data_IF_889653525780
#
_entry.id   IF_889653525780
#
_cell.length_a   1.000
_cell.length_b   1.000
_cell.length_c   1.000
_cell.angle_alpha   90.00
_cell.angle_beta   90.00
_cell.angle_gamma   90.00
#
_symmetry.space_group_name_H-M   'P 1'
#
loop_
_entity.id
_entity.type
_entity.pdbx_description
1 polymer ?
#
# COMPACT_ATOMS: atom_id res chain seq x y z
N UNK A 1 18.93 -33.81 10.99
CA UNK A 1 18.21 -33.81 9.93
C UNK A 1 17.35 -32.65 9.19
N UNK A 2 18.42 -32.01 8.37
CA UNK A 2 17.39 -30.38 8.60
C UNK A 2 16.55 -30.46 7.26
N UNK A 3 15.10 -30.03 7.01
CA UNK A 3 14.16 -30.32 6.26
C UNK A 3 14.16 -28.69 5.87
N UNK A 4 15.32 -28.32 4.67
CA UNK A 4 15.05 -27.17 4.17
C UNK A 4 13.73 -27.20 3.41
N UNK A 5 12.89 -26.09 4.03
CA UNK A 5 11.35 -26.17 3.38
C UNK A 5 11.72 -25.32 2.24
N UNK A 6 11.57 -25.83 1.05
CA UNK A 6 12.06 -25.53 -0.36
C UNK A 6 10.55 -24.05 -0.21
N UNK A 7 10.57 -22.91 0.01
CA UNK A 7 9.31 -22.35 0.02
C UNK A 7 9.58 -21.78 -1.78
N UNK A 8 8.42 -22.78 -2.52
CA UNK A 8 8.24 -22.52 -3.85
C UNK A 8 7.75 -20.51 -3.97
N UNK A 9 8.65 -20.27 -4.70
CA UNK A 9 8.93 -18.67 -5.36
C UNK A 9 7.54 -18.20 -5.50
N UNK A 10 6.34 -17.78 -4.52
CA UNK A 10 4.64 -17.03 -4.96
C UNK A 10 5.18 -16.65 -6.02
N UNK A 11 3.95 -16.83 -6.71
CA UNK A 11 3.68 -16.56 -7.88
C UNK A 11 3.57 -14.46 -7.91
N UNK A 12 4.53 -14.05 -9.19
CA UNK A 12 4.29 -12.45 -9.34
C UNK A 12 2.97 -12.08 -9.39
N UNK A 13 2.68 -11.06 -8.18
CA UNK A 13 0.61 -10.56 -8.03
C UNK A 13 1.07 -9.24 -8.93
N UNK A 14 2.38 -8.68 -8.72
CA UNK A 14 2.65 -6.98 -8.93
C UNK A 14 4.08 -7.46 -9.93
N UNK A 15 4.04 -7.05 -11.03
CA UNK A 15 5.25 -6.83 -11.98
C UNK A 15 5.27 -5.70 -12.59
N UNK A 16 6.52 -4.97 -12.65
CA UNK A 16 6.74 -3.75 -13.05
C UNK A 16 8.18 -4.16 -14.01
N UNK A 17 7.49 -3.50 -15.13
CA UNK A 17 9.56 -4.26 -15.85
C UNK A 17 9.41 -2.65 -17.56
N UNK A 18 10.03 -2.43 -17.19
CA UNK A 18 11.27 -1.55 -17.75
C UNK A 18 10.08 -0.11 -17.43
N UNK A 19 10.11 0.57 -16.44
CA UNK A 19 9.12 1.55 -16.02
C UNK A 19 9.61 2.97 -15.90
N UNK A 20 9.35 4.01 -17.11
CA UNK A 20 9.36 5.20 -16.78
C UNK A 20 8.43 6.37 -16.67
N UNK A 21 9.05 7.15 -16.13
CA UNK A 21 8.21 8.25 -15.85
C UNK A 21 8.32 9.86 -15.80
N UNK A 22 8.20 10.81 -16.74
CA UNK A 22 8.64 11.99 -17.15
C UNK A 22 7.50 12.85 -16.78
N UNK A 23 8.15 14.00 -15.94
CA UNK A 23 7.35 14.92 -15.99
C UNK A 23 7.54 16.67 -16.74
N UNK A 24 6.84 17.62 -16.91
CA UNK A 24 7.42 18.90 -17.96
C UNK A 24 7.71 18.32 -19.36
N UNK A 25 7.82 19.74 -20.33
CA UNK A 25 7.68 19.23 -21.34
C UNK A 25 9.15 20.48 -21.89
N UNK A 26 9.66 19.63 -22.82
CA UNK A 26 10.90 20.65 -23.35
C UNK A 26 12.41 20.33 -22.86
N UNK A 27 13.03 21.84 -22.20
CA UNK A 27 13.91 21.68 -21.67
C UNK A 27 13.51 21.38 -19.94
N UNK A 28 12.46 21.61 -19.13
CA UNK A 28 11.92 20.94 -17.84
C UNK A 28 11.83 19.90 -17.77
N UNK A 29 11.62 19.20 -18.86
CA UNK A 29 11.81 17.96 -19.02
C UNK A 29 12.76 16.42 -18.02
N UNK A 30 11.66 16.03 -16.69
CA UNK A 30 12.29 15.72 -15.76
C UNK A 30 11.67 14.22 -15.86
N UNK A 31 13.26 13.30 -15.48
CA UNK A 31 13.01 11.39 -15.31
C UNK A 31 12.86 11.72 -13.97
N UNK A 32 11.89 11.28 -13.55
CA UNK A 32 11.37 11.13 -12.18
C UNK A 32 11.49 9.54 -11.83
N UNK A 33 11.04 8.60 -12.56
CA UNK A 33 11.59 7.00 -12.60
C UNK A 33 11.80 6.25 -13.75
N UNK A 34 13.16 5.82 -13.89
CA UNK A 34 14.06 5.06 -14.78
C UNK A 34 14.29 3.68 -14.99
N UNK A 35 13.58 2.88 -15.91
CA UNK A 35 13.92 1.47 -16.05
C UNK A 35 13.43 0.91 -14.54
N UNK A 36 12.41 1.08 -14.16
CA UNK A 36 12.14 0.58 -12.64
C UNK A 36 11.55 -1.01 -13.49
N UNK A 37 12.53 -1.96 -12.42
CA UNK A 37 11.81 -3.10 -13.05
C UNK A 37 11.92 -3.90 -11.74
N UNK A 38 10.65 -5.11 -11.14
CA UNK A 38 10.44 -5.56 -9.63
C UNK A 38 9.47 -6.41 -10.05
N UNK A 39 8.77 -7.02 -9.20
CA UNK A 39 7.88 -8.51 -8.97
C UNK A 39 7.58 -8.23 -7.33
N UNK A 40 6.60 -8.17 -7.13
CA UNK A 40 5.53 -8.46 -5.54
C UNK A 40 5.22 -9.56 -5.75
N UNK A 41 5.41 -10.73 -4.68
CA UNK A 41 4.82 -12.14 -4.97
C UNK A 41 3.43 -11.78 -4.04
N UNK A 42 2.09 -12.56 -4.48
CA UNK A 42 0.74 -12.58 -3.79
C UNK A 42 0.98 -12.63 -2.17
N UNK A 43 0.05 -11.72 -1.91
CA UNK A 43 0.36 -11.74 -0.17
C UNK A 43 1.93 -11.44 0.28
N UNK A 44 2.67 -11.31 -0.11
CA UNK A 44 3.75 -10.48 -0.05
C UNK A 44 3.55 -8.99 1.42
N UNK A 45 4.32 -8.30 1.66
CA UNK A 45 4.05 -6.82 2.72
C UNK A 45 5.75 -6.69 1.58
N UNK A 46 5.60 -5.78 1.00
CA UNK A 46 6.66 -4.84 0.32
C UNK A 46 7.11 -3.58 0.65
N UNK A 47 8.06 -3.27 1.59
CA UNK A 47 8.39 -2.27 1.47
C UNK A 47 9.27 -1.07 0.49
N UNK A 48 8.98 -0.09 0.03
CA UNK A 48 9.02 0.79 -0.82
C UNK A 48 10.05 2.15 0.10
N UNK A 49 11.92 1.84 0.07
CA UNK A 49 12.20 2.96 0.55
C UNK A 49 13.18 4.11 -0.32
N UNK A 50 13.47 5.25 0.28
CA UNK A 50 14.31 6.15 -0.34
C UNK A 50 14.26 7.40 0.04
N UNK A 51 15.02 8.62 -0.27
CA UNK A 51 15.06 9.72 0.64
C UNK A 51 13.96 10.39 0.05
N UNK A 52 13.30 11.86 0.09
CA UNK A 52 11.76 12.59 -0.24
C UNK A 52 12.82 12.75 -1.74
N UNK A 53 11.84 13.16 -2.88
CA UNK A 53 11.79 12.95 -4.19
C UNK A 53 12.18 12.00 -4.91
N UNK A 54 12.51 10.92 -4.05
CA UNK A 54 13.26 9.87 -5.18
C UNK A 54 12.33 9.16 -6.03
N UNK A 55 10.96 9.79 -5.89
CA UNK A 55 9.72 8.81 -7.21
C UNK A 55 8.95 7.86 -6.34
N UNK A 56 9.04 7.74 -4.92
CA UNK A 56 8.15 6.39 -4.58
C UNK A 56 6.73 6.78 -4.61
N UNK A 57 6.44 7.96 -4.15
CA UNK A 57 5.14 8.49 -4.34
C UNK A 57 4.60 8.26 -5.95
N UNK A 58 5.56 9.12 -6.92
CA UNK A 58 5.34 8.11 -8.25
C UNK A 58 5.12 6.96 -8.39
N UNK A 59 5.88 6.13 -7.82
CA UNK A 59 6.08 4.73 -8.07
C UNK A 59 4.31 4.75 -7.76
N UNK A 60 3.54 4.86 -6.73
CA UNK A 60 2.47 4.37 -6.33
C UNK A 60 1.43 4.82 -7.07
N UNK A 61 1.37 6.10 -7.52
CA UNK A 61 0.65 6.69 -8.35
C UNK A 61 0.57 5.69 -9.73
N UNK A 62 1.73 5.28 -10.29
CA UNK A 62 1.89 4.92 -11.27
C UNK A 62 0.82 3.24 -11.36
N UNK A 63 1.16 2.11 -9.98
CA UNK A 63 1.02 1.30 -9.51
C UNK A 63 -0.71 1.25 -8.90
N UNK A 64 -1.41 2.05 -8.74
CA UNK A 64 -2.42 2.87 -8.46
C UNK A 64 -3.42 3.21 -9.62
N UNK A 65 -2.53 2.92 -11.09
CA UNK A 65 -3.50 3.56 -11.82
C UNK A 65 -4.18 5.13 -11.91
N UNK A 66 -3.45 5.99 -10.86
CA UNK A 66 -4.05 7.50 -10.89
C UNK A 66 -3.20 7.90 -11.55
N UNK A 67 -1.64 7.79 -12.33
CA UNK A 67 -1.34 8.10 -13.62
C UNK A 67 -0.91 7.51 -14.52
N UNK A 68 -0.41 7.61 -15.57
CA UNK A 68 -0.48 6.84 -16.78
C UNK A 68 1.04 7.08 -16.69
N UNK A 69 1.71 5.70 -16.85
CA UNK A 69 3.26 5.83 -17.91
C UNK A 69 3.79 6.05 -18.93
N UNK A 70 5.15 6.43 -18.70
CA UNK A 70 5.37 7.18 -20.24
C UNK A 70 6.09 5.80 -20.96
N UNK A 71 6.57 4.90 -20.18
CA UNK A 71 6.99 3.60 -20.94
C UNK A 71 7.41 2.54 -19.71
N UNK A 72 7.08 1.49 -20.95
CA UNK A 72 7.23 0.08 -19.79
C UNK A 72 6.00 -0.55 -19.65
N UNK A 73 6.02 -1.80 -18.61
CA UNK A 73 4.85 -1.66 -18.39
C UNK A 73 4.06 -2.75 -16.72
N UNK A 74 3.41 -2.31 -16.34
CA UNK A 74 2.82 -2.47 -14.98
C UNK A 74 1.40 -3.44 -15.14
N UNK A 75 1.48 -5.14 -14.35
CA UNK A 75 0.91 -5.82 -14.06
C UNK A 75 0.24 -6.37 -12.90
N UNK A 76 -1.03 -5.98 -12.42
CA UNK A 76 -1.68 -6.27 -11.05
C UNK A 76 -2.67 -7.54 -11.28
N UNK A 77 -2.70 -8.66 -10.50
CA UNK A 77 -3.03 -10.35 -10.59
C UNK A 77 -2.68 -10.63 -12.38
N UNK A 78 -4.03 -10.08 -13.28
CA UNK A 78 -4.75 -10.35 -14.11
C UNK A 78 -4.35 -9.02 -14.76
N UNK A 79 -4.61 -7.71 -14.02
CA UNK A 79 -4.22 -6.89 -14.97
C UNK A 79 -3.01 -6.01 -15.48
N UNK A 80 -3.27 -6.07 -16.83
CA UNK A 80 -2.32 -5.06 -17.54
C UNK A 80 -2.86 -3.56 -17.18
N UNK A 81 -2.05 -2.82 -16.63
CA UNK A 81 -2.74 -1.22 -16.40
C UNK A 81 -1.98 -0.63 -17.46
N UNK A 82 -1.06 -0.88 -18.42
CA UNK A 82 -0.62 0.21 -19.55
C UNK A 82 -1.23 0.09 -20.49
N UNK A 83 -1.61 1.22 -20.97
CA UNK A 83 -2.48 1.39 -22.38
C UNK A 83 -3.88 1.30 -21.50
N UNK A 84 -4.70 1.06 -20.21
CA UNK A 84 -5.96 0.81 -20.16
C UNK A 84 -6.29 2.23 -20.57
N UNK A 85 -7.72 2.37 -20.75
CA UNK A 85 -8.21 3.53 -20.72
C UNK A 85 -8.54 4.45 -18.97
N UNK A 86 -8.62 5.55 -19.12
CA UNK A 86 -9.19 6.17 -17.83
C UNK A 86 -10.27 5.28 -17.14
N UNK A 87 -11.66 4.82 -17.88
CA UNK A 87 -12.31 3.88 -17.12
C UNK A 87 -12.32 2.80 -16.75
N UNK A 88 -11.32 1.98 -17.63
CA UNK A 88 -11.07 0.48 -17.17
C UNK A 88 -9.92 0.94 -16.22
N UNK A 89 -8.63 1.62 -15.37
CA UNK A 89 -8.09 2.27 -14.58
C UNK A 89 -9.23 2.34 -13.27
N UNK A 90 -10.21 2.90 -13.93
CA UNK A 90 -11.53 3.31 -12.96
C UNK A 90 -11.87 1.56 -12.22
N UNK A 91 -12.34 0.73 -13.13
CA UNK A 91 -12.73 0.03 -12.88
C UNK A 91 -11.97 -0.83 -11.95
N UNK A 92 -10.17 -1.06 -12.21
CA UNK A 92 -9.22 -1.34 -11.67
C UNK A 92 -8.99 -0.79 -10.03
N UNK A 93 -9.03 0.15 -10.19
CA UNK A 93 -9.15 1.11 -8.41
C UNK A 93 -9.74 0.42 -7.98
N UNK A 94 -11.19 0.34 -8.92
CA UNK A 94 -12.58 -0.09 -7.71
C UNK A 94 -12.44 -1.56 -7.36
N UNK A 95 -12.00 -1.85 -7.91
CA UNK A 95 -12.04 -3.62 -7.44
C UNK A 95 -10.34 -4.53 -7.22
N UNK A 96 -9.56 -3.88 -7.37
CA UNK A 96 -8.28 -4.40 -6.92
C UNK A 96 -6.99 -3.91 -5.96
N UNK A 97 -7.78 -2.50 -5.96
CA UNK A 97 -6.61 -1.37 -5.10
C UNK A 97 -7.33 -0.76 -3.78
N UNK A 98 -6.86 -1.12 -2.76
CA UNK A 98 -6.95 -0.11 -1.40
C UNK A 98 -6.06 1.06 -1.62
N UNK A 99 -5.92 1.95 -1.19
CA UNK A 99 -5.01 2.93 -1.03
C UNK A 99 -5.26 3.88 0.30
N UNK A 100 -3.77 3.84 1.07
CA UNK A 100 -3.74 4.72 2.41
C UNK A 100 -2.79 5.74 2.39
N UNK A 101 -3.18 7.04 2.61
CA UNK A 101 -2.32 8.05 2.20
C UNK A 101 -1.85 8.66 3.62
N UNK A 102 -0.51 9.60 3.43
CA UNK A 102 -0.34 10.17 4.41
C UNK A 102 -1.30 10.82 6.03
N UNK A 103 -2.17 11.44 4.92
CA UNK A 103 -2.84 12.40 5.59
C UNK A 103 -4.60 11.85 5.55
N UNK A 104 -4.38 10.47 5.65
CA UNK A 104 -5.79 9.79 5.82
C UNK A 104 -6.67 10.11 5.26
N UNK A 105 -7.18 11.55 4.52
CA UNK A 105 -8.23 11.79 3.61
C UNK A 105 -9.46 11.35 3.67
N UNK A 106 -10.23 11.51 5.38
CA UNK A 106 -11.01 10.81 5.89
C UNK A 106 -12.23 12.54 5.71
N UNK A 107 -13.43 11.96 5.26
CA UNK A 107 -14.35 12.53 5.01
C UNK A 107 -15.16 12.91 6.61
N UNK A 108 -14.95 14.84 6.62
CA UNK A 108 -14.82 14.87 8.18
C UNK A 108 -16.70 14.78 8.45
N UNK A 109 -17.17 15.51 7.38
CA UNK A 109 -18.69 15.03 7.91
C UNK A 109 -19.55 13.86 8.05
N UNK A 110 -18.91 12.64 8.10
CA UNK A 110 -18.94 11.01 8.04
C UNK A 110 -18.26 11.00 9.56
N UNK A 111 -19.43 9.90 9.75
CA UNK A 111 -18.87 9.24 11.19
C UNK A 111 -17.85 7.86 10.89
N UNK A 112 -17.15 7.44 11.75
CA UNK A 112 -15.65 6.31 11.38
C UNK A 112 -16.82 5.13 10.76
N UNK A 113 -17.84 4.58 10.85
CA UNK A 113 -18.72 3.85 10.76
C UNK A 113 -18.83 4.23 9.06
N UNK A 114 -19.26 5.07 8.77
CA UNK A 114 -19.61 6.05 7.31
C UNK A 114 -18.74 5.99 6.48
N UNK A 115 -17.48 6.73 6.79
CA UNK A 115 -16.24 6.85 6.11
C UNK A 115 -15.38 5.71 5.86
N UNK A 116 -15.98 4.06 6.41
CA UNK A 116 -15.60 2.92 5.97
C UNK A 116 -16.62 2.44 4.86
N UNK A 117 -17.80 2.56 5.34
CA UNK A 117 -18.83 2.08 4.67
C UNK A 117 -18.93 2.20 3.38
N UNK A 118 -19.24 3.75 3.30
CA UNK A 118 -18.47 4.62 1.22
C UNK A 118 -18.13 3.97 0.50
N UNK A 119 -17.23 3.07 0.73
CA UNK A 119 -16.43 2.69 -0.20
C UNK A 119 -16.57 1.02 -0.35
N UNK A 120 -18.06 0.36 0.94
CA UNK A 120 -17.92 -0.93 0.70
C UNK A 120 -18.99 -1.36 -0.85
N UNK A 121 -19.65 -0.50 -1.17
CA UNK A 121 -20.99 -0.02 -2.50
C UNK A 121 -19.76 -0.63 -4.11
N UNK A 122 -18.38 -0.11 -3.64
CA UNK A 122 -17.06 -0.33 -4.80
C UNK A 122 -17.27 -1.64 -5.21
N UNK A 123 -17.53 -2.80 -4.30
CA UNK A 123 -17.28 -4.02 -4.50
C UNK A 123 -18.51 -4.84 -4.51
N UNK A 124 -18.27 -5.29 -4.91
CA UNK A 124 -19.46 -6.88 -5.40
C UNK A 124 -19.00 -7.71 -4.07
N UNK A 125 -18.07 -8.15 -3.34
CA UNK A 125 -17.69 -9.03 -2.18
C UNK A 125 -17.09 -8.22 -1.11
N UNK A 126 -17.59 -7.46 -0.48
CA UNK A 126 -16.95 -6.56 0.31
C UNK A 126 -17.22 -7.26 1.57
N UNK A 127 -15.92 -7.06 2.60
CA UNK A 127 -15.77 -7.86 3.75
C UNK A 127 -16.75 -6.90 4.67
N UNK A 128 -17.39 -8.11 5.55
CA UNK A 128 -18.24 -7.47 6.61
C UNK A 128 -18.00 -6.48 7.69
N UNK A 129 -18.51 -5.15 7.41
CA UNK A 129 -18.29 -3.94 8.10
C UNK A 129 -17.82 -3.37 9.32
N UNK A 130 -18.97 -5.19 10.32
CA UNK A 130 -19.30 -5.22 11.54
C UNK A 130 -17.71 -5.85 12.13
N UNK A 131 -17.46 -6.74 11.14
CA UNK A 131 -16.23 -7.38 11.78
C UNK A 131 -14.74 -6.66 11.62
N UNK A 132 -15.01 -6.17 10.88
CA UNK A 132 -13.68 -4.95 9.68
C UNK A 132 -13.51 -4.36 11.14
N UNK A 133 -14.84 -3.07 11.58
CA UNK A 133 -14.34 -2.19 12.61
C UNK A 133 -13.78 -2.96 14.19
N UNK A 134 -14.45 -4.08 14.36
CA UNK A 134 -14.11 -4.60 15.22
C UNK A 134 -12.42 -5.15 15.97
N UNK A 135 -12.12 -5.74 14.33
CA UNK A 135 -10.43 -6.13 13.83
C UNK A 135 -9.74 -4.69 13.82
N UNK A 136 -10.09 -3.82 13.39
CA UNK A 136 -9.21 -2.18 13.36
C UNK A 136 -9.63 -1.59 15.08
N UNK A 137 -9.84 -2.55 15.75
CA UNK A 137 -10.56 -1.38 17.22
C UNK A 137 -11.34 -0.29 17.04
N UNK A 138 -12.21 -0.41 16.40
CA UNK A 138 -12.51 0.89 15.96
C UNK A 138 -14.38 1.21 16.11
N UNK A 139 -14.92 -0.40 17.05
CA UNK A 139 -15.87 -0.49 17.43
C UNK A 139 -17.05 0.62 17.75
N UNK A 140 -15.64 1.01 18.84
CA UNK A 140 -16.63 2.01 20.20
C UNK A 140 -16.05 2.97 19.25
N UNK A 141 -15.45 3.19 18.46
CA UNK A 141 -15.33 4.72 17.75
C UNK A 141 -16.61 4.71 16.56
N UNK A 142 -17.31 3.74 16.01
CA UNK A 142 -18.17 4.07 14.75
C UNK A 142 -18.71 4.91 15.00
N UNK A 143 -19.47 5.04 15.38
CA UNK A 143 -20.36 6.74 16.02
C UNK A 143 -19.50 8.14 16.05
N UNK A 144 -18.33 7.99 16.24
CA UNK A 144 -17.92 9.55 16.36
C UNK A 144 -17.20 9.86 14.99
N UNK A 145 -17.34 10.98 14.81
CA UNK A 145 -16.66 11.85 13.96
C UNK A 145 -14.79 12.00 13.86
N UNK A 146 -14.10 12.18 12.50
CA UNK A 146 -12.66 12.17 12.43
C UNK A 146 -12.52 13.26 13.50
N UNK A 147 -12.44 14.54 13.96
CA UNK A 147 -12.77 15.40 14.79
C UNK A 147 -12.49 14.73 16.10
N UNK A 148 -13.31 13.82 16.44
CA UNK A 148 -13.19 12.97 18.07
C UNK A 148 -12.52 11.84 18.03
N UNK A 149 -11.79 11.49 17.12
CA UNK A 149 -10.95 10.37 17.28
C UNK A 149 -9.40 10.96 17.10
N UNK A 150 -8.66 10.20 17.90
CA UNK A 150 -7.03 10.24 17.63
C UNK A 150 -6.54 10.04 16.14
N UNK A 151 -5.03 10.35 16.03
CA UNK A 151 -4.85 10.24 14.87
C UNK A 151 -4.49 8.52 14.71
N UNK A 152 -4.20 8.09 15.22
CA UNK A 152 -3.99 6.34 15.32
C UNK A 152 -5.74 5.76 14.69
N UNK A 153 -6.67 6.35 15.44
CA UNK A 153 -7.92 5.37 15.04
C UNK A 153 -8.11 6.25 13.66
N UNK A 154 -8.00 7.58 13.54
CA UNK A 154 -7.94 8.27 11.67
C UNK A 154 -7.26 7.19 10.66
N UNK A 155 -6.57 6.82 11.09
CA UNK A 155 -5.46 6.05 10.45
C UNK A 155 -5.64 4.79 10.00
N UNK A 156 -6.70 3.72 11.31
CA UNK A 156 -6.62 2.99 11.21
C UNK A 156 -8.41 2.86 10.60
N UNK A 157 -9.07 3.74 10.46
CA UNK A 157 -10.17 3.92 9.84
C UNK A 157 -10.12 4.54 8.30
N UNK A 158 -8.82 5.13 7.61
CA UNK A 158 -8.49 4.98 6.50
C UNK A 158 -8.01 3.57 5.89
N UNK A 159 -7.58 3.10 6.40
CA UNK A 159 -7.13 1.07 6.50
C UNK A 159 -8.26 0.84 6.18
N UNK A 160 -9.59 0.79 6.95
CA UNK A 160 -10.44 0.08 7.13
C UNK A 160 -11.43 0.57 5.74
N UNK A 161 -11.40 2.20 5.30
CA UNK A 161 -12.10 2.36 4.11
C UNK A 161 -11.30 1.71 2.86
N UNK A 162 -10.21 1.84 3.35
CA UNK A 162 -9.30 0.86 1.76
C UNK A 162 -9.60 -0.12 1.44
N UNK A 163 -9.86 -1.07 2.64
CA UNK A 163 -9.93 -2.50 3.02
C UNK A 163 -11.32 -3.36 2.91
N UNK A 164 -12.12 -2.62 3.26
CA UNK A 164 -13.91 -3.09 3.24
C UNK A 164 -13.94 -3.48 1.57
N UNK A 165 -13.52 -2.90 0.83
CA UNK A 165 -13.57 -3.85 -0.81
C UNK A 165 -13.21 -4.85 -1.14
N UNK A 166 -12.50 -5.10 0.04
CA UNK A 166 -11.74 -6.43 -0.32
C UNK A 166 -10.63 -6.94 -1.28
N UNK A 167 -9.81 -5.59 -1.06
CA UNK A 167 -8.46 -5.38 -2.32
C UNK A 167 -7.82 -6.46 -2.36
N UNK A 168 -7.01 -7.14 -3.42
CA UNK A 168 -6.34 -7.66 -3.65
C UNK A 168 -4.59 -6.99 -3.48
N UNK A 169 -4.31 -5.57 -3.45
CA UNK A 169 -3.22 -4.46 -3.40
C UNK A 169 -3.84 -3.75 -2.58
N UNK A 170 -3.12 -3.25 -1.06
CA UNK A 170 -3.20 -2.65 -0.87
C UNK A 170 -1.76 -1.73 -1.26
N UNK A 171 -1.98 -0.24 -1.37
CA UNK A 171 -1.17 0.77 -1.49
C UNK A 171 -0.65 1.69 -0.12
N UNK A 172 0.42 2.33 0.77
CA UNK A 172 0.03 2.83 1.65
C UNK A 172 1.08 3.91 1.41
N UNK A 173 0.99 5.19 1.21
CA UNK A 173 1.85 6.14 1.42
C UNK A 173 2.05 7.02 2.65
N UNK A 174 3.45 6.63 3.45
CA UNK A 174 4.06 6.93 4.34
C UNK A 174 2.73 6.57 5.64
N UNK A 175 2.25 5.51 5.70
CA UNK A 175 0.95 5.52 6.81
C UNK A 175 1.35 5.77 8.15
N UNK A 176 2.44 6.20 8.78
CA UNK A 176 2.99 6.50 9.92
C UNK A 176 3.81 7.62 10.48
N UNK A 177 3.98 8.02 9.01
CA UNK A 177 4.36 9.65 8.91
C UNK A 177 3.91 10.94 9.58
N UNK A 178 3.27 10.22 10.26
CA UNK A 178 2.01 11.30 11.04
C UNK A 178 1.83 11.60 12.18
N UNK A 179 2.36 10.24 12.97
CA UNK A 179 2.28 9.24 14.27
C UNK A 179 3.63 9.18 15.00
N UNK A 180 2.82 9.54 16.47
CA UNK A 180 3.99 9.22 17.60
C UNK A 180 4.45 7.25 17.25
N UNK A 181 5.30 7.43 17.78
CA UNK A 181 6.42 5.97 17.77
C UNK A 181 5.61 4.89 18.15
N UNK A 182 4.57 5.05 19.26
CA UNK A 182 4.11 3.87 19.94
C UNK A 182 3.14 3.18 18.72
N UNK A 183 2.01 4.46 18.49
CA UNK A 183 0.84 4.48 17.59
C UNK A 183 1.47 3.89 15.57
N UNK A 184 2.69 4.54 15.87
CA UNK A 184 3.01 3.90 14.01
C UNK A 184 3.60 2.44 14.95
N UNK A 185 3.88 1.56 15.76
CA UNK A 185 3.97 0.30 15.83
C UNK A 185 2.59 -0.26 15.85
N UNK A 186 1.57 -0.08 16.34
CA UNK A 186 -0.20 -0.44 16.73
C UNK A 186 -0.22 -0.47 15.03
N UNK A 187 -0.15 0.12 14.39
CA UNK A 187 -0.72 0.53 12.89
C UNK A 187 0.02 -0.75 12.11
N UNK A 188 1.74 -0.73 12.51
CA UNK A 188 2.59 -1.97 10.95
C UNK A 188 1.69 -2.88 12.20
N UNK A 189 1.57 -3.45 13.26
CA UNK A 189 0.81 -4.43 13.86
C UNK A 189 -0.26 -4.76 13.01
N UNK A 190 -1.27 -3.82 13.06
CA UNK A 190 -1.91 -3.77 12.30
C UNK A 190 -2.12 -4.14 10.77
N UNK A 191 -1.53 -3.49 10.04
CA UNK A 191 -1.12 -4.02 8.75
C UNK A 191 -0.62 -5.24 8.35
N UNK A 192 0.33 -6.18 9.31
CA UNK A 192 0.76 -7.04 9.75
C UNK A 192 -0.32 -8.23 9.64
N UNK A 193 -1.31 -7.72 10.66
CA UNK A 193 -2.44 -8.48 11.27
C UNK A 193 -3.50 -8.53 9.77
N UNK A 194 -3.47 -7.64 8.89
CA UNK A 194 -4.77 -7.45 7.87
C UNK A 194 -3.98 -8.19 6.71
N UNK A 195 -2.28 -8.38 6.22
CA UNK A 195 -2.01 -9.06 5.39
C UNK A 195 -2.40 -10.64 5.48
N UNK A 196 -2.01 -11.35 6.73
CA UNK A 196 -2.38 -12.79 6.98
C UNK A 196 -3.67 -12.71 7.02
N UNK A 197 -4.85 -12.28 7.47
CA UNK A 197 -6.03 -12.48 7.67
C UNK A 197 -7.15 -12.09 6.73
N UNK A 198 -6.34 -11.26 5.65
CA UNK A 198 -7.13 -11.22 4.32
C UNK A 198 -6.56 -11.79 3.16
N UNK A 199 -5.02 -12.01 3.31
CA UNK A 199 -4.00 -12.11 2.54
C UNK A 199 -3.94 -11.64 0.68
N UNK A 200 -3.89 -9.87 1.74
CA UNK A 200 -4.07 -8.88 0.85
C UNK A 200 -2.26 -8.47 0.56
N UNK A 201 -1.58 -8.19 -0.64
CA UNK A 201 -0.70 -7.68 -1.04
C UNK A 201 -0.46 -6.32 -0.52
N UNK A 202 0.73 -5.79 0.40
CA UNK A 202 0.98 -4.31 0.53
C UNK A 202 2.19 -4.41 0.23
N UNK A 203 2.08 -2.88 -0.35
CA UNK A 203 3.41 -2.12 -0.88
C UNK A 203 3.02 -0.94 0.09
N UNK A 204 4.15 -1.08 1.12
CA UNK A 204 4.46 0.52 2.56
C UNK A 204 5.41 1.12 1.88
N UNK A 205 5.11 2.64 1.24
CA UNK A 205 6.09 3.76 1.14
C UNK A 205 6.74 4.01 2.33
N UNK A 206 8.08 4.26 2.63
CA UNK A 206 8.44 5.11 3.60
C UNK A 206 9.88 5.57 3.80
N UNK A 207 10.20 6.20 4.17
CA UNK A 207 11.39 6.98 4.46
C UNK A 207 12.27 6.38 6.26
N UNK A 208 11.16 5.51 6.88
CA UNK A 208 11.92 4.99 8.14
C UNK A 208 12.25 3.35 7.54
N UNK A 209 13.77 3.91 7.86
CA UNK A 209 14.58 2.33 7.68
C UNK A 209 14.42 1.01 8.28
N UNK A 210 13.91 1.40 9.67
CA UNK A 210 13.36 -0.10 10.48
C UNK A 210 12.51 -0.92 10.17
N UNK A 211 11.42 -0.25 9.08
CA UNK A 211 10.07 -0.73 9.00
C UNK A 211 10.59 -1.97 7.79
N UNK A 212 11.54 -1.80 7.29
CA UNK A 212 11.79 -2.94 6.34
C UNK A 212 12.10 -4.47 6.70
N UNK A 213 12.52 -4.80 8.18
CA UNK A 213 12.63 -5.51 8.61
C UNK A 213 11.39 -6.93 8.83
N UNK A 214 9.67 -5.99 8.72
CA UNK A 214 9.59 -6.42 9.25
C UNK A 214 8.26 -6.92 7.17
N UNK A 215 9.02 -6.69 6.59
CA UNK A 215 8.60 -6.60 4.79
C UNK A 215 9.23 -7.93 4.40
N UNK A 216 8.51 -8.54 3.66
CA UNK A 216 9.28 -10.05 2.98
C UNK A 216 9.86 -9.27 1.24
N UNK A 217 9.73 -8.25 1.08
CA UNK A 217 10.82 -7.85 0.02
C UNK A 217 11.05 -6.65 0.19
N UNK A 218 12.09 -5.96 -0.01
CA UNK A 218 12.55 -4.78 0.15
C UNK A 218 13.10 -4.22 -1.13
N UNK A 219 12.55 -2.89 -1.51
CA UNK A 219 12.67 -2.20 -2.36
C UNK A 219 13.53 -0.93 -2.55
N UNK A 220 14.14 0.16 -3.07
CA UNK A 220 15.37 1.10 -2.26
C UNK A 220 14.98 2.08 -3.64
N UNK A 221 14.63 2.78 -3.48
CA UNK A 221 14.93 3.77 -5.06
C UNK A 221 15.36 5.10 -4.80
N UNK A 222 16.62 5.78 -5.28
CA UNK A 222 17.31 6.58 -5.40
C UNK A 222 17.57 7.78 -6.79
N UNK A 223 17.32 8.65 -6.99
CA UNK A 223 17.28 9.60 -8.17
C UNK A 223 16.87 8.68 -9.34
N UNK A 224 15.23 8.53 -8.82
CA UNK A 224 14.25 7.42 -10.05
C UNK A 224 14.78 6.32 -10.03
N UNK A 225 15.54 5.42 -9.66
CA UNK A 225 16.25 4.48 -10.34
C UNK A 225 16.09 3.21 -9.09
N UNK A 226 15.55 2.23 -9.40
CA UNK A 226 15.88 1.07 -8.49
C UNK A 226 17.48 0.36 -7.47
N UNK A 227 17.99 0.85 -6.89
CA UNK A 227 19.31 0.55 -6.16
C UNK A 227 19.63 -0.42 -5.12
N UNK A 228 18.09 -1.37 -4.86
CA UNK A 228 18.07 -2.54 -4.01
C UNK A 228 16.45 -3.21 -4.32
N UNK A 229 16.81 -4.61 -4.53
CA UNK A 229 15.72 -5.09 -4.83
C UNK A 229 15.89 -6.56 -3.67
N UNK A 230 15.18 -7.09 -2.23
CA UNK A 230 15.82 -8.32 -2.14
C UNK A 230 14.75 -8.82 -0.95
N UNK A 231 14.64 -9.71 -1.08
CA UNK A 231 13.79 -10.67 -0.34
C UNK A 231 14.81 -10.70 1.26
N UNK A 232 13.46 -10.34 2.07
CA UNK A 232 14.16 -10.99 3.14
C UNK A 232 14.35 -12.01 3.54
N UNK A 233 15.54 -12.66 4.43
CA UNK A 233 15.40 -13.82 4.90
C UNK A 233 14.95 -13.90 5.88
N UNK A 234 14.80 -13.09 7.04
CA UNK A 234 14.22 -13.30 8.44
C UNK A 234 13.28 -12.29 8.76
N UNK A 235 12.04 -12.29 8.99
CA UNK A 235 11.07 -11.58 9.14
C UNK A 235 10.94 -11.13 10.54
N UNK A 236 11.23 -9.78 11.02
CA UNK A 236 11.03 -9.32 12.43
C UNK A 236 9.51 -9.09 12.83
N UNK A 237 8.84 -9.44 13.14
CA UNK A 237 7.33 -8.62 13.75
C UNK A 237 7.28 -7.27 14.03
N UNK A 238 5.97 -6.79 13.51
CA UNK A 238 6.16 -5.19 13.91
C UNK A 238 6.07 -5.27 15.10
N UNK A 239 5.29 -5.34 16.04
CA UNK A 239 5.64 -4.91 17.64
C UNK A 239 7.44 -5.12 18.25
N UNK A 240 8.50 -5.92 17.33
CA UNK A 240 9.85 -5.92 18.07
C UNK A 240 10.37 -4.51 17.00
N UNK A 241 10.22 -3.92 16.11
CA UNK A 241 11.05 -3.13 15.58
C UNK A 241 11.13 -1.94 16.64
N UNK A 242 12.35 -1.73 16.41
CA UNK A 242 12.64 -0.53 16.98
C UNK A 242 13.50 0.72 16.02
N UNK A 243 13.36 1.86 16.78
CA UNK A 243 13.81 3.28 15.60
C UNK A 243 13.84 4.42 16.40
#
# INVERSE_FOLDING_TARGET
MNQSTNVSPARPFLTVDGLYKHYGEGEARVTVLKDIATSIGKGEVCVLLGPSGSGKSTFLNLVGGLEPADAGSIRVGSCELTGLSAKDLGEYRRRELGFVFQFYNLVPDLTVRENIEVCRYLSKNPLPLDDLLHSLGLWEHRDKFPRQVSGGQQQRCAIGRALVKNPGLLLCDEPTGALDYQTSKEILELMEQVNRDFGCTIVIVTHNDAIKHMAHRILRLRDGSLVEDERNAALVPARNLEW
#
